data_IF_708235117058
#
_entry.id   IF_708235117058
#
_cell.length_a   1.000
_cell.length_b   1.000
_cell.length_c   1.000
_cell.angle_alpha   90.00
_cell.angle_beta   90.00
_cell.angle_gamma   90.00
#
_symmetry.space_group_name_H-M   'P 1'
#
loop_
_entity.id
_entity.type
_entity.pdbx_description
1 polymer ?
#
# COMPACT_ATOMS: atom_id res chain seq x y z
N UNK A 1 16.81 -7.14 -10.45
CA UNK A 1 16.15 -5.99 -10.91
C UNK A 1 16.89 -4.54 -10.17
N UNK A 2 17.39 -3.95 -10.80
CA UNK A 2 17.91 -2.35 -10.18
C UNK A 2 16.59 -2.28 -9.01
N UNK A 3 17.25 -1.76 -7.95
CA UNK A 3 16.95 -1.55 -6.93
C UNK A 3 16.17 0.06 -7.14
N UNK A 4 14.90 0.18 -6.35
CA UNK A 4 13.68 1.67 -6.02
C UNK A 4 14.73 2.31 -5.70
N UNK A 5 14.94 3.82 -6.89
CA UNK A 5 15.55 4.98 -6.08
C UNK A 5 14.48 6.26 -6.50
N UNK A 6 14.88 7.21 -5.38
CA UNK A 6 14.30 8.04 -5.59
C UNK A 6 14.47 9.30 -6.66
N UNK A 7 13.47 9.70 -6.98
CA UNK A 7 13.67 10.54 -8.36
C UNK A 7 12.68 11.54 -8.36
N UNK A 8 13.20 13.08 -8.34
CA UNK A 8 12.00 13.87 -9.03
C UNK A 8 10.47 13.51 -9.35
N UNK A 9 10.49 12.41 -9.84
CA UNK A 9 9.25 11.96 -10.83
C UNK A 9 8.28 11.20 -9.69
N UNK A 10 8.68 11.11 -8.73
CA UNK A 10 7.76 10.55 -7.19
C UNK A 10 7.47 11.59 -6.55
N UNK A 11 8.10 12.95 -6.66
CA UNK A 11 7.60 14.14 -5.66
C UNK A 11 6.16 14.65 -6.44
N UNK A 12 5.34 14.42 -5.12
CA UNK A 12 3.68 15.14 -5.36
C UNK A 12 4.00 16.76 -5.13
N UNK A 13 4.84 17.42 -4.50
CA UNK A 13 4.65 18.76 -4.43
C UNK A 13 3.82 18.90 -2.69
N UNK A 14 3.99 17.80 -1.97
CA UNK A 14 3.36 18.19 -1.07
C UNK A 14 5.17 17.46 -0.09
N UNK A 15 5.31 18.68 0.82
CA UNK A 15 7.04 18.20 1.45
C UNK A 15 6.74 17.18 2.51
N UNK A 16 6.11 16.94 3.58
CA UNK A 16 5.78 15.93 4.34
C UNK A 16 5.19 14.38 3.91
N UNK A 17 4.71 14.47 2.98
CA UNK A 17 4.34 13.28 2.28
C UNK A 17 5.44 13.04 1.67
N UNK A 18 6.20 13.89 0.66
CA UNK A 18 7.28 13.57 -0.04
C UNK A 18 8.69 12.86 0.91
N UNK A 19 8.35 13.63 2.05
CA UNK A 19 9.83 12.89 3.19
C UNK A 19 9.46 11.57 3.50
N UNK A 20 8.37 11.42 3.68
CA UNK A 20 7.39 10.04 4.55
C UNK A 20 7.93 8.86 3.09
N UNK A 21 7.74 9.33 1.76
CA UNK A 21 7.69 8.85 0.55
C UNK A 21 9.55 8.22 0.10
N UNK A 22 10.42 9.28 0.32
CA UNK A 22 12.06 8.99 0.77
C UNK A 22 12.25 8.01 1.05
N UNK A 23 11.88 8.11 2.85
CA UNK A 23 11.86 7.46 3.77
C UNK A 23 11.76 5.85 3.59
N UNK A 24 10.58 5.94 2.64
CA UNK A 24 10.11 4.28 2.35
C UNK A 24 11.13 3.86 1.26
N UNK A 25 11.74 4.61 0.59
CA UNK A 25 12.73 4.18 -0.85
C UNK A 25 14.12 4.19 0.16
N UNK A 26 14.31 4.54 0.87
CA UNK A 26 15.51 4.36 1.53
C UNK A 26 15.64 2.71 2.56
N UNK A 27 14.05 3.01 3.39
CA UNK A 27 13.92 1.51 4.24
C UNK A 27 14.05 0.42 3.17
N UNK A 28 13.10 0.63 1.86
CA UNK A 28 13.46 -0.60 1.08
C UNK A 28 14.53 -1.05 0.27
N UNK A 29 15.37 -0.33 -0.15
CA UNK A 29 16.61 -0.54 -0.39
C UNK A 29 18.11 -0.77 1.06
N UNK A 30 17.47 -0.49 2.14
CA UNK A 30 18.21 -1.52 3.14
C UNK A 30 17.50 -2.81 3.46
N UNK A 31 16.54 -3.07 3.24
CA UNK A 31 15.69 -4.20 3.04
C UNK A 31 16.58 -5.21 2.26
N UNK A 32 17.01 -4.36 0.61
CA UNK A 32 17.16 -5.19 -0.16
C UNK A 32 18.46 -5.54 -0.52
N UNK A 33 19.67 -4.38 0.05
CA UNK A 33 21.15 -4.64 0.58
C UNK A 33 21.49 -5.64 1.94
N UNK A 34 20.50 -5.61 2.65
CA UNK A 34 20.34 -6.13 4.25
C UNK A 34 20.90 -8.23 3.58
N UNK A 35 21.78 -8.39 4.49
CA UNK A 35 22.71 -9.80 4.62
C UNK A 35 21.39 -10.40 5.24
N UNK A 36 21.24 -11.94 5.55
CA UNK A 36 19.95 -12.71 5.87
C UNK A 36 20.11 -12.37 7.61
N UNK A 37 21.23 -12.33 8.12
CA UNK A 37 21.75 -12.10 9.45
C UNK A 37 20.50 -10.50 9.76
N UNK A 38 20.35 -9.69 9.07
CA UNK A 38 19.56 -8.31 8.97
C UNK A 38 18.99 -8.36 9.15
N UNK A 39 18.41 -9.13 7.61
CA UNK A 39 16.86 -8.82 7.02
C UNK A 39 15.78 -8.64 7.61
N UNK A 40 15.50 -9.33 8.43
CA UNK A 40 14.25 -9.29 9.41
C UNK A 40 13.98 -8.37 10.15
N UNK A 41 15.25 -7.63 10.62
CA UNK A 41 15.09 -5.88 11.62
C UNK A 41 15.21 -5.06 10.30
N UNK A 42 15.68 -5.35 8.90
CA UNK A 42 15.70 -4.07 8.29
C UNK A 42 14.18 -4.00 7.63
N UNK A 43 13.23 -5.49 7.50
CA UNK A 43 12.21 -5.55 7.27
C UNK A 43 11.13 -4.94 8.13
N UNK A 44 11.49 -5.27 9.11
CA UNK A 44 10.78 -4.82 10.48
C UNK A 44 10.20 -2.99 10.56
N UNK A 45 11.82 -2.75 9.86
CA UNK A 45 11.47 -1.25 10.32
C UNK A 45 11.00 -0.75 8.89
N UNK A 46 10.82 -1.66 7.99
CA UNK A 46 10.19 -0.59 6.87
C UNK A 46 8.35 -1.24 6.95
N UNK A 47 8.34 -2.40 7.68
CA UNK A 47 6.71 -2.17 8.10
C UNK A 47 6.52 -1.26 8.89
N UNK A 48 6.91 -1.03 9.93
CA UNK A 48 6.54 -0.05 10.98
C UNK A 48 6.58 1.35 10.25
N UNK A 49 7.63 1.65 9.56
CA UNK A 49 7.46 3.11 8.96
C UNK A 49 6.29 2.91 7.75
N UNK A 50 6.06 1.80 6.94
CA UNK A 50 4.85 1.99 6.47
C UNK A 50 3.43 1.52 6.51
N UNK A 51 3.43 1.40 8.11
CA UNK A 51 1.85 1.83 8.75
C UNK A 51 2.02 2.86 9.41
N UNK A 52 2.87 3.93 9.71
CA UNK A 52 2.81 5.15 10.03
C UNK A 52 2.36 5.74 9.11
N UNK A 53 3.08 5.59 7.86
CA UNK A 53 2.76 6.12 6.87
C UNK A 53 1.20 6.36 6.20
N UNK A 54 0.69 5.07 5.74
CA UNK A 54 -0.35 4.74 5.38
C UNK A 54 -1.40 5.32 6.68
N UNK A 55 -1.30 4.98 7.87
CA UNK A 55 -2.32 5.78 9.32
C UNK A 55 -2.20 7.51 8.93
N UNK A 56 -1.40 7.72 8.62
CA UNK A 56 -0.77 9.26 8.51
C UNK A 56 -2.23 9.78 7.38
N UNK A 57 -1.96 9.19 6.28
CA UNK A 57 -2.42 9.12 5.09
C UNK A 57 -3.91 8.92 5.03
N UNK A 58 -4.28 7.93 5.37
CA UNK A 58 -6.16 7.69 6.56
C UNK A 58 -6.60 8.52 6.83
N UNK A 59 -5.43 9.18 8.05
CA UNK A 59 -6.80 10.30 8.62
C UNK A 59 -6.34 11.73 8.20
N UNK A 60 -5.59 11.53 6.99
CA UNK A 60 -6.24 12.94 5.97
C UNK A 60 -7.37 13.05 5.37
N UNK A 61 -7.33 11.90 4.76
CA UNK A 61 -8.35 11.33 3.75
C UNK A 61 -10.17 11.52 4.71
N UNK A 62 -9.41 11.16 5.67
CA UNK A 62 -10.85 11.04 6.58
C UNK A 62 -11.38 12.55 7.42
N UNK A 63 -10.06 13.03 7.64
CA UNK A 63 -10.12 14.27 7.61
C UNK A 63 -11.11 15.56 6.97
N UNK A 64 -10.56 15.23 6.02
CA UNK A 64 -10.56 16.09 4.48
C UNK A 64 -12.06 15.53 3.34
N UNK A 65 -12.29 14.51 4.04
CA UNK A 65 -13.76 14.19 3.03
C UNK A 65 -13.00 13.54 2.02
N UNK A 66 -12.13 13.40 1.69
CA UNK A 66 -11.46 12.66 0.40
C UNK A 66 -11.65 11.10 0.41
N UNK A 67 -12.38 10.16 2.02
CA UNK A 67 -12.95 9.42 1.90
C UNK A 67 -14.69 9.71 0.87
N UNK A 68 -14.66 8.25 0.32
CA UNK A 68 -14.97 8.00 -1.25
C UNK A 68 -14.99 6.54 -1.94
N UNK A 69 -15.32 5.76 -2.06
CA UNK A 69 -15.38 4.30 -2.48
C UNK A 69 -13.94 3.51 -2.37
N UNK A 70 -13.24 4.08 -1.26
CA UNK A 70 -11.82 3.07 -0.53
C UNK A 70 -11.71 2.36 -1.34
N UNK A 71 -10.74 2.54 -2.98
CA UNK A 71 -9.40 1.72 -3.10
C UNK A 71 -8.16 2.16 -2.62
N UNK A 72 -8.13 3.36 -2.27
CA UNK A 72 -6.91 3.70 -1.42
C UNK A 72 -6.56 3.52 0.31
N UNK A 73 -7.38 3.24 1.01
CA UNK A 73 -7.09 2.71 2.34
C UNK A 73 -7.54 1.28 2.37
N UNK A 74 -8.13 0.97 1.72
CA UNK A 74 -8.25 -1.02 1.22
C UNK A 74 -6.86 -1.22 0.60
N UNK A 75 -6.32 -0.76 0.05
CA UNK A 75 -4.95 -0.94 -0.65
C UNK A 75 -4.01 -0.93 0.45
N UNK A 76 -3.89 0.14 1.25
CA UNK A 76 -3.13 0.13 2.61
C UNK A 76 -3.22 -0.99 3.41
N UNK A 77 -4.59 -1.53 3.71
CA UNK A 77 -4.94 -2.46 4.43
C UNK A 77 -4.50 -3.60 4.05
N UNK A 78 -4.46 -3.90 2.63
CA UNK A 78 -3.99 -5.24 1.83
C UNK A 78 -2.86 -5.49 1.67
N UNK A 79 -1.84 -4.45 1.73
CA UNK A 79 -0.57 -4.38 1.50
C UNK A 79 -0.32 -4.72 2.92
N UNK A 80 -0.36 -3.80 4.17
CA UNK A 80 -0.32 -4.10 5.52
C UNK A 80 -0.47 -5.62 5.88
N UNK A 81 -1.47 -5.95 5.47
CA UNK A 81 -1.91 -7.30 6.11
C UNK A 81 -0.73 -8.55 5.29
N UNK A 82 -0.56 -8.48 4.18
CA UNK A 82 0.60 -8.93 3.28
C UNK A 82 1.89 -8.88 3.91
N UNK A 83 2.43 -7.73 4.08
CA UNK A 83 3.72 -7.91 4.99
C UNK A 83 3.94 -8.09 6.43
N UNK A 84 2.55 -8.02 7.04
CA UNK A 84 2.75 -8.83 8.36
C UNK A 84 2.97 -10.23 7.51
N UNK A 85 1.81 -10.94 7.28
CA UNK A 85 2.05 -12.29 6.79
C UNK A 85 3.48 -12.81 6.77
N UNK A 86 4.20 -11.87 5.69
CA UNK A 86 5.51 -12.13 5.30
C UNK A 86 6.30 -11.97 6.81
N UNK A 87 6.14 -11.14 7.30
CA UNK A 87 7.17 -11.10 8.19
C UNK A 87 7.14 -11.81 9.49
N UNK A 88 5.62 -12.90 9.61
CA UNK A 88 5.30 -14.27 10.36
C UNK A 88 5.66 -15.17 9.37
N UNK A 89 6.19 -15.52 8.49
CA UNK A 89 6.97 -16.41 7.31
C UNK A 89 8.57 -16.33 7.59
N UNK A 90 8.85 -15.08 7.71
CA UNK A 90 10.38 -15.07 8.02
C UNK A 90 10.56 -15.60 9.48
N UNK A 91 9.82 -15.00 10.56
CA UNK A 91 10.27 -15.55 11.96
C UNK A 91 10.31 -16.73 11.59
N UNK A 92 9.59 -18.10 11.07
CA UNK A 92 9.50 -18.94 10.71
C UNK A 92 10.40 -19.51 9.93
N UNK A 93 11.33 -18.67 9.67
CA UNK A 93 13.17 -19.65 9.23
C UNK A 93 12.77 -19.11 7.63
N UNK A 94 11.26 -18.43 6.81
CA UNK A 94 11.40 -18.52 5.40
C UNK A 94 12.16 -16.90 4.81
N UNK A 95 12.91 -16.60 5.40
CA UNK A 95 13.54 -15.34 4.80
C UNK A 95 13.74 -15.07 3.45
N UNK A 96 13.43 -15.82 2.38
CA UNK A 96 13.23 -15.97 1.27
C UNK A 96 12.34 -15.08 0.83
N UNK A 97 11.24 -15.27 1.83
CA UNK A 97 9.79 -14.79 1.14
C UNK A 97 10.33 -12.91 1.26
N UNK A 98 10.85 -12.43 2.11
CA UNK A 98 11.30 -11.01 2.44
C UNK A 98 11.97 -10.13 1.14
N UNK A 99 12.77 -11.11 0.24
CA UNK A 99 13.52 -10.71 -0.45
C UNK A 99 12.58 -10.37 -1.84
N UNK A 100 11.95 -11.51 -1.57
CA UNK A 100 9.99 -11.58 -3.39
C UNK A 100 9.73 -10.51 -2.85
N UNK A 101 9.42 -9.83 -1.63
CA UNK A 101 8.36 -9.31 -1.46
C UNK A 101 8.28 -7.71 -1.60
N UNK A 102 9.65 -7.92 -1.30
CA UNK A 102 10.72 -6.11 -1.42
C UNK A 102 11.02 -6.10 -3.06
N UNK A 103 11.01 -6.72 -4.01
CA UNK A 103 10.85 -6.78 -5.15
C UNK A 103 9.71 -6.30 -5.89
N UNK A 104 8.43 -7.15 -5.08
CA UNK A 104 7.09 -6.61 -5.41
C UNK A 104 6.65 -5.10 -4.77
N UNK A 105 7.35 -4.81 -3.83
CA UNK A 105 6.70 -3.36 -3.43
C UNK A 105 7.83 -2.54 -4.43
N UNK A 106 9.07 -2.77 -4.52
CA UNK A 106 9.51 -1.93 -5.13
C UNK A 106 8.95 -1.24 -6.66
N UNK A 107 8.27 -2.15 -7.28
CA UNK A 107 7.23 -2.49 -8.49
C UNK A 107 6.19 -1.55 -7.94
N UNK A 108 5.55 -1.62 -7.06
CA UNK A 108 4.30 -1.52 -6.67
C UNK A 108 4.02 0.31 -6.19
N UNK A 109 4.92 0.17 -5.18
CA UNK A 109 5.03 1.89 -4.94
C UNK A 109 4.70 3.01 -6.09
N UNK A 110 5.55 3.20 -6.78
CA UNK A 110 5.79 4.23 -8.04
C UNK A 110 4.41 4.26 -8.76
N UNK A 111 3.71 3.01 -8.79
CA UNK A 111 2.21 3.59 -9.68
C UNK A 111 0.85 3.70 -8.19
N UNK A 112 1.63 3.57 -7.06
CA UNK A 112 0.58 3.59 -6.54
C UNK A 112 1.04 5.55 -5.81
N UNK A 113 2.25 5.43 -5.55
CA UNK A 113 2.37 7.11 -5.75
C UNK A 113 1.70 8.03 -6.51
N UNK A 114 2.16 7.66 -8.02
CA UNK A 114 1.52 8.31 -9.10
C UNK A 114 0.29 8.39 -9.48
N UNK A 115 -0.55 7.76 -8.70
CA UNK A 115 -1.85 7.52 -8.74
C UNK A 115 -2.53 8.16 -7.66
N UNK A 116 -2.77 7.67 -6.89
CA UNK A 116 -3.42 7.46 -5.50
C UNK A 116 -2.99 8.35 -4.55
N UNK A 117 -1.48 8.66 -4.49
CA UNK A 117 -1.27 9.23 -3.63
C UNK A 117 -1.13 11.14 -3.89
N UNK A 118 -0.84 10.82 -5.23
CA UNK A 118 -0.96 12.09 -6.39
C UNK A 118 -2.45 13.03 -6.32
N UNK A 119 -3.42 12.19 -6.82
CA UNK A 119 -4.41 12.14 -6.22
C UNK A 119 -5.24 13.06 -4.74
N UNK A 120 -4.55 12.45 -4.10
CA UNK A 120 -4.74 12.68 -1.90
C UNK A 120 -3.79 14.41 -1.90
N UNK A 121 -2.63 14.61 -2.17
CA UNK A 121 -2.02 15.47 -2.60
C UNK A 121 -2.51 16.55 -3.39
N UNK A 122 -3.05 16.14 -4.53
CA UNK A 122 -3.63 17.33 -5.41
C UNK A 122 -4.71 18.11 -4.51
N UNK A 123 -5.91 17.00 -3.75
CA UNK A 123 -6.57 17.07 -3.13
C UNK A 123 -6.35 17.99 -2.03
N UNK A 124 -5.52 17.89 -0.92
CA UNK A 124 -5.01 18.53 0.33
C UNK A 124 -4.46 20.05 0.25
N UNK A 125 -3.56 20.10 -1.50
CA UNK A 125 -3.79 21.45 -1.47
C UNK A 125 -4.85 22.26 -2.27
N UNK A 126 -5.42 21.74 -2.66
CA UNK A 126 -7.13 22.37 -3.18
C UNK A 126 -7.93 22.91 -1.85
N UNK A 127 -7.89 22.10 -0.55
CA UNK A 127 -8.74 22.73 0.69
C UNK A 127 -7.58 23.33 1.31
N UNK A 128 -6.47 23.62 1.31
CA UNK A 128 -5.58 24.47 1.93
C UNK A 128 -5.18 23.12 2.94
N UNK A 129 -5.31 22.39 3.25
CA UNK A 129 -4.95 21.19 4.19
C UNK A 129 -3.20 21.44 4.69
N UNK A 130 -3.18 21.70 6.14
CA UNK A 130 -2.07 21.75 6.62
C UNK A 130 -1.63 20.14 7.13
N UNK A 131 -0.87 19.52 6.67
CA UNK A 131 -0.48 18.41 7.07
C UNK A 131 0.54 17.85 8.33
N UNK A 132 0.72 19.09 8.67
CA UNK A 132 1.38 18.92 9.63
C UNK A 132 0.59 18.63 11.48
N UNK A 133 -0.46 19.91 10.94
CA UNK A 133 -0.93 20.20 11.81
C UNK A 133 -3.34 19.72 11.75
N UNK A 134 -3.37 19.48 10.78
CA UNK A 134 -4.74 18.85 10.37
C UNK A 134 -5.41 20.27 10.09
N UNK A 135 -4.68 21.10 10.02
CA UNK A 135 -5.92 22.43 9.71
C UNK A 135 -6.43 22.33 8.23
N UNK A 136 -7.61 22.50 8.09
CA UNK A 136 -8.25 23.05 6.42
C UNK A 136 -8.46 24.70 6.41
N UNK A 137 -7.60 25.07 5.61
CA UNK A 137 -7.20 26.86 5.23
C UNK A 137 -8.18 27.25 4.46
N UNK A 138 -9.06 26.28 3.78
CA UNK A 138 -10.49 26.44 3.02
C UNK A 138 -11.45 25.77 3.13
N UNK A 139 -12.22 25.76 4.35
CA UNK A 139 -13.07 24.96 4.20
C UNK A 139 -13.95 25.00 3.75
N UNK A 140 -14.74 25.73 2.74
CA UNK A 140 -15.41 25.99 1.80
C UNK A 140 -15.37 25.65 0.51
N UNK A 141 -13.76 24.71 0.50
CA UNK A 141 -13.72 23.92 -0.62
C UNK A 141 -14.03 22.75 -0.55
N UNK A 142 -14.32 22.37 0.97
CA UNK A 142 -14.13 20.88 1.32
C UNK A 142 -15.40 20.27 0.11
N UNK A 143 -15.39 19.28 0.06
CA UNK A 143 -16.55 18.43 -0.47
C UNK A 143 -17.96 18.63 0.13
N UNK A 144 -18.60 18.85 0.25
CA UNK A 144 -19.92 18.98 0.44
C UNK A 144 -20.89 17.07 0.96
N UNK A 145 -20.61 16.55 -0.11
CA UNK A 145 -20.27 14.45 0.06
C UNK A 145 -19.04 14.40 -0.02
N UNK A 146 -18.86 13.10 0.23
CA UNK A 146 -17.36 12.13 0.11
C UNK A 146 -17.30 11.63 -1.08
N UNK A 147 -15.93 12.30 -1.73
CA UNK A 147 -15.82 12.44 -3.21
C UNK A 147 -15.19 10.58 -3.94
N UNK A 148 -16.60 9.90 -4.21
CA UNK A 148 -16.95 8.39 -4.79
C UNK A 148 -16.01 7.61 -6.11
N UNK A 149 -14.94 6.77 -6.04
CA UNK A 149 -14.76 6.32 -6.91
C UNK A 149 -13.25 5.91 -6.90
N UNK A 150 -12.91 4.66 -7.65
CA UNK A 150 -11.42 4.56 -7.90
C UNK A 150 -11.21 4.81 -9.37
N UNK A 151 -10.29 5.94 -9.55
CA UNK A 151 -9.56 6.83 -11.01
C UNK A 151 -9.52 5.99 -11.64
N UNK A 152 -10.22 5.15 -12.26
CA UNK A 152 -9.39 4.41 -13.56
C UNK A 152 -8.40 3.15 -13.46
N UNK A 153 -7.56 3.34 -12.03
CA UNK A 153 -6.94 1.84 -12.01
C UNK A 153 -7.33 0.74 -11.73
N UNK A 154 -8.37 0.27 -11.45
CA UNK A 154 -9.13 -0.56 -10.62
C UNK A 154 -10.00 -1.61 -11.97
N UNK A 155 -8.77 -1.61 -13.08
CA UNK A 155 -9.39 -2.47 -14.29
C UNK A 155 -8.47 -3.63 -14.39
N UNK A 156 -8.81 -4.64 -13.25
CA UNK A 156 -8.37 -5.99 -13.75
C UNK A 156 -10.11 -7.08 -14.55
N UNK A 157 -9.99 -6.46 -15.32
CA UNK A 157 -11.11 -6.98 -15.92
C UNK A 157 -10.75 -8.81 -15.98
N UNK A 158 -11.21 -9.36 -15.09
CA UNK A 158 -10.80 -10.90 -15.31
C UNK A 158 -12.37 -11.74 -14.64
N UNK A 159 -13.25 -12.00 -15.51
CA UNK A 159 -14.50 -12.78 -15.30
C UNK A 159 -13.98 -13.49 -13.88
N UNK A 160 -14.81 -13.49 -12.73
CA UNK A 160 -14.86 -14.39 -11.87
C UNK A 160 -15.70 -16.27 -12.28
N UNK A 161 -13.94 -17.30 -12.28
CA UNK A 161 -14.15 -18.56 -12.25
C UNK A 161 -15.19 -19.08 -12.10
N UNK A 162 -16.02 -19.73 -11.77
CA UNK A 162 -17.36 -20.48 -11.15
C UNK A 162 -16.37 -21.70 -10.30
N UNK A 163 -17.00 -21.72 -9.17
CA UNK A 163 -16.15 -22.64 -7.70
C UNK A 163 -16.17 -23.99 -8.77
N UNK A 164 -15.13 -24.87 -8.68
CA UNK A 164 -15.20 -26.15 -9.15
C UNK A 164 -15.99 -26.99 -8.27
N UNK A 165 -16.70 -27.82 -7.94
CA UNK A 165 -17.35 -28.76 -7.26
C UNK A 165 -16.43 -29.94 -7.29
N UNK A 166 -15.81 -30.00 -5.59
CA UNK A 166 -15.31 -31.23 -5.60
C UNK A 166 -16.31 -32.50 -5.51
N UNK A 167 -16.20 -33.12 -6.20
CA UNK A 167 -17.60 -34.33 -6.05
C UNK A 167 -16.66 -35.27 -5.17
N UNK A 168 -17.33 -35.42 -3.77
CA UNK A 168 -17.43 -36.66 -3.50
C UNK A 168 -17.14 -38.00 -3.83
N UNK A 169 -15.97 -38.69 -3.51
CA UNK A 169 -15.84 -39.71 -3.55
C UNK A 169 -16.11 -40.94 -2.58
N UNK A 170 -17.34 -40.98 -2.40
CA UNK A 170 -17.72 -41.83 -1.40
C UNK A 170 -17.70 -43.58 -1.83
N UNK A 171 -17.31 -44.61 -1.63
CA UNK A 171 -16.61 -46.15 -2.36
C UNK A 171 -18.32 -46.58 -1.86
N UNK A 172 -18.49 -47.70 -3.17
CA UNK A 172 -19.09 -48.70 -2.87
C UNK A 172 -18.59 -50.33 -3.73
N UNK A 173 -17.99 -50.83 -2.71
CA UNK A 173 -17.96 -51.78 -3.51
C UNK A 173 -19.58 -53.17 -3.41
N UNK A 174 -19.28 -54.08 -4.67
CA UNK A 174 -20.09 -55.00 -4.36
C UNK A 174 -20.63 -55.57 -5.92
N UNK A 175 -20.38 -56.77 -5.94
CA UNK A 175 -20.96 -57.99 -7.08
C UNK A 175 -21.34 -57.69 -8.23
N UNK A 176 -21.03 -58.46 -9.28
CA UNK A 176 -21.47 -59.38 -9.77
C UNK A 176 -20.27 -60.37 -10.79
#
# INVERSE_FOLDING_TARGET
MAALQWSEGLALDLPLMDETHQEFVELLGAVEAAADAQLLGAWQALVAHTADHFAREDAWMAATRFASGNCHSLQHKVVLQVLREGTAQAEASDLPVLRRMATELALWFPQHTQTMDAALALHLRRVGFDPATGTVHAPDALPAQAIHGCGGACSGDEATPAPVAVQSLEREAVAA
#
